data_IF_787945387517
#
_entry.id   IF_787945387517
#
_cell.length_a   1.000
_cell.length_b   1.000
_cell.length_c   1.000
_cell.angle_alpha   90.00
_cell.angle_beta   90.00
_cell.angle_gamma   90.00
#
_symmetry.space_group_name_H-M   'P 1'
#
loop_
_entity.id
_entity.type
_entity.pdbx_description
1 polymer ?
#
# COMPACT_ATOMS: atom_id res chain seq x y z
N UNK A 1 -8.65 -10.47 0.81
CA UNK A 1 -8.17 -8.64 0.78
C UNK A 1 -6.87 -8.92 1.80
N UNK A 2 -5.88 -8.53 1.37
CA UNK A 2 -4.55 -8.02 2.22
C UNK A 2 -4.65 -7.10 3.53
N UNK A 3 -4.38 -7.45 4.83
CA UNK A 3 -4.65 -6.96 5.80
C UNK A 3 -3.32 -6.24 6.10
N UNK A 4 -3.37 -4.97 6.86
CA UNK A 4 -2.07 -4.30 7.31
C UNK A 4 -1.56 -5.55 8.01
N UNK A 5 -1.52 -6.24 8.70
CA UNK A 5 -0.42 -7.48 9.21
C UNK A 5 -0.38 -8.07 8.33
N UNK A 6 -0.48 -8.99 6.68
CA UNK A 6 -0.02 -9.54 5.90
C UNK A 6 0.94 -8.58 5.23
N UNK A 7 0.83 -7.71 5.32
CA UNK A 7 1.97 -5.89 4.46
C UNK A 7 2.66 -5.99 5.66
N UNK A 8 2.76 -5.58 6.91
CA UNK A 8 3.66 -5.99 7.33
C UNK A 8 4.98 -7.28 7.63
N UNK A 9 4.25 -8.45 7.79
CA UNK A 9 4.62 -9.47 7.50
C UNK A 9 5.50 -9.68 6.50
N UNK A 10 4.71 -9.61 4.89
CA UNK A 10 5.32 -9.48 4.24
C UNK A 10 6.53 -8.64 3.74
N UNK A 11 6.56 -7.35 3.66
CA UNK A 11 7.46 -6.58 3.86
C UNK A 11 8.44 -6.52 5.44
N UNK A 12 8.49 -7.09 6.43
CA UNK A 12 9.37 -7.93 7.00
C UNK A 12 10.03 -9.25 6.43
N UNK A 13 9.01 -9.87 5.54
CA UNK A 13 10.38 -11.36 5.26
C UNK A 13 10.52 -10.42 3.18
N UNK A 14 10.86 -9.92 3.20
CA UNK A 14 10.97 -9.31 1.80
C UNK A 14 12.25 -9.65 1.33
N UNK A 15 12.72 -11.02 1.10
CA UNK A 15 13.48 -11.20 -0.04
C UNK A 15 12.93 -11.08 -1.31
N UNK A 16 12.53 -9.78 -1.91
CA UNK A 16 12.44 -9.13 -2.88
C UNK A 16 12.64 -10.60 -4.53
N UNK A 17 11.62 -10.86 -4.44
CA UNK A 17 10.89 -11.10 -5.99
C UNK A 17 9.66 -11.80 -6.43
N UNK A 18 9.45 -11.63 -7.35
CA UNK A 18 8.37 -12.28 -8.42
C UNK A 18 6.81 -11.39 -8.61
N UNK A 19 6.86 -9.46 -8.37
CA UNK A 19 6.72 -9.02 -9.89
C UNK A 19 7.97 -8.22 -10.00
N UNK A 20 8.17 -7.71 -11.62
CA UNK A 20 9.41 -6.90 -11.75
C UNK A 20 9.35 -5.61 -10.74
N UNK A 21 10.40 -5.78 -9.96
CA UNK A 21 10.54 -4.74 -9.06
C UNK A 21 10.07 -5.55 -7.25
N UNK A 22 10.63 -5.94 -6.43
CA UNK A 22 10.70 -6.55 -4.94
C UNK A 22 10.60 -5.87 -3.71
N UNK A 23 9.28 -5.51 -3.30
CA UNK A 23 9.30 -3.97 -2.36
C UNK A 23 8.50 -3.08 -2.61
N UNK A 24 7.64 -3.37 -3.37
CA UNK A 24 6.68 -2.41 -3.79
C UNK A 24 4.85 -3.36 -3.52
N UNK A 25 3.89 -2.50 -2.77
CA UNK A 25 2.64 -3.61 -2.76
C UNK A 25 1.21 -2.28 -2.74
N UNK A 26 0.39 -3.11 -3.68
CA UNK A 26 -0.66 -2.71 -3.91
C UNK A 26 -1.68 -2.68 -3.56
N UNK A 27 -2.18 -1.97 -2.35
CA UNK A 27 -3.23 -1.68 -1.78
C UNK A 27 -4.72 -0.63 -1.87
N UNK A 28 -5.42 -0.94 -1.31
CA UNK A 28 -6.65 0.11 -1.30
C UNK A 28 -5.94 1.07 -0.03
N UNK A 29 -6.15 2.30 -0.15
CA UNK A 29 -5.54 3.72 0.10
C UNK A 29 -6.51 4.49 0.29
N UNK A 30 -6.82 5.26 1.40
CA UNK A 30 -7.04 6.43 1.50
C UNK A 30 -6.13 7.69 1.68
N UNK A 31 -5.92 8.47 0.61
CA UNK A 31 -4.99 9.09 0.52
C UNK A 31 -4.85 10.34 2.09
N UNK A 32 -4.11 10.02 3.05
CA UNK A 32 -3.82 10.93 4.30
C UNK A 32 -2.82 10.88 4.99
N UNK A 33 -2.06 12.15 4.91
CA UNK A 33 -0.39 12.53 4.82
C UNK A 33 0.08 11.60 5.99
N UNK A 34 -0.57 11.86 7.21
CA UNK A 34 -0.53 11.53 8.41
C UNK A 34 -0.45 9.74 8.87
N UNK A 35 -1.46 9.20 8.05
CA UNK A 35 -1.29 7.67 8.22
C UNK A 35 0.18 7.08 7.30
N UNK A 36 0.48 7.61 6.34
CA UNK A 36 1.51 7.54 5.70
C UNK A 36 2.53 7.74 6.59
N UNK A 37 3.16 8.65 6.93
CA UNK A 37 4.34 8.91 7.78
C UNK A 37 4.07 7.97 9.19
N UNK A 38 3.09 7.10 9.43
CA UNK A 38 2.86 6.14 10.82
C UNK A 38 3.42 5.27 9.80
N UNK A 39 2.55 4.90 8.63
CA UNK A 39 3.42 3.75 8.08
C UNK A 39 4.79 3.27 7.79
N UNK A 40 5.45 4.77 7.70
CA UNK A 40 7.04 5.12 7.46
C UNK A 40 7.39 5.26 8.72
N UNK A 41 7.00 5.12 9.92
CA UNK A 41 7.77 4.87 10.98
C UNK A 41 7.79 3.44 11.59
N UNK A 42 6.67 2.98 11.41
CA UNK A 42 6.62 1.42 11.88
C UNK A 42 7.24 0.67 11.13
N UNK A 43 6.86 0.52 9.37
CA UNK A 43 7.22 -0.41 8.71
C UNK A 43 8.13 0.11 7.81
N UNK A 44 8.44 0.89 7.88
CA UNK A 44 9.92 1.66 6.27
C UNK A 44 9.03 1.38 5.20
N UNK A 45 7.81 1.99 5.85
CA UNK A 45 7.63 1.49 3.58
C UNK A 45 6.97 3.44 3.21
N UNK A 46 6.56 4.01 2.66
CA UNK A 46 5.97 5.21 2.02
C UNK A 46 5.46 4.51 0.44
N UNK A 47 4.40 5.68 0.35
CA UNK A 47 3.95 5.48 -1.41
C UNK A 47 4.92 5.81 -2.06
N UNK A 48 5.36 5.08 -3.41
CA UNK A 48 5.75 5.07 -4.56
C UNK A 48 4.80 6.23 -5.69
N UNK A 49 4.13 5.41 -5.76
CA UNK A 49 2.92 5.76 -6.74
C UNK A 49 1.27 5.44 -6.69
N UNK A 50 0.67 6.35 -7.38
CA UNK A 50 -0.61 6.05 -7.70
C UNK A 50 -0.60 5.51 -8.54
N UNK A 51 -1.30 3.85 -9.23
CA UNK A 51 -1.27 3.28 -10.66
C UNK A 51 -2.65 3.94 -11.85
N UNK A 52 -2.33 4.63 -12.79
CA UNK A 52 -3.30 5.28 -13.39
C UNK A 52 -4.52 4.10 -13.60
N UNK A 53 -3.93 3.09 -14.69
CA UNK A 53 -4.73 1.98 -15.13
C UNK A 53 -5.47 1.49 -13.92
N UNK A 54 -4.96 1.35 -12.62
CA UNK A 54 -5.51 0.48 -11.44
C UNK A 54 -6.85 1.05 -11.36
N UNK A 55 -6.53 2.59 -11.22
CA UNK A 55 -7.27 3.18 -10.56
C UNK A 55 -8.75 3.69 -11.44
N UNK A 56 -7.96 3.98 -12.80
CA UNK A 56 -9.04 3.91 -14.03
C UNK A 56 -9.80 3.05 -14.12
N UNK A 57 -9.18 2.00 -14.06
CA UNK A 57 -10.45 0.38 -13.64
C UNK A 57 -11.35 0.76 -12.75
N UNK A 58 -11.38 1.27 -11.87
CA UNK A 58 -12.32 1.21 -10.60
C UNK A 58 -11.88 0.60 -9.43
N UNK A 59 -10.85 0.12 -9.34
CA UNK A 59 -9.89 -0.86 -8.82
C UNK A 59 -10.34 -0.56 -7.26
N UNK A 60 -10.41 0.91 -6.66
CA UNK A 60 -10.60 0.94 -5.54
C UNK A 60 -12.28 1.35 -4.46
N UNK A 61 -13.15 1.35 -5.77
CA UNK A 61 -14.63 1.49 -5.50
C UNK A 61 -15.07 0.33 -4.91
N UNK A 62 -15.74 0.70 -3.98
CA UNK A 62 -16.36 0.00 -2.68
C UNK A 62 -15.33 -0.82 -1.35
N UNK A 63 -14.15 -0.55 -1.60
CA UNK A 63 -12.79 -1.23 -0.80
C UNK A 63 -12.55 0.38 0.04
N UNK A 64 -12.04 -0.21 1.02
CA UNK A 64 -11.42 -0.01 2.65
C UNK A 64 -9.98 0.59 2.45
N UNK A 65 -9.81 1.03 2.76
CA UNK A 65 -8.48 1.64 3.26
C UNK A 65 -7.60 0.52 4.07
N UNK A 66 -6.42 0.08 3.65
CA UNK A 66 -6.05 -1.26 4.54
C UNK A 66 -5.41 -1.22 5.74
N UNK A 67 -4.75 0.43 6.08
CA UNK A 67 -4.93 1.38 7.30
C UNK A 67 -5.89 1.70 8.28
N UNK A 68 -6.23 2.61 7.86
CA UNK A 68 -7.17 3.65 8.66
C UNK A 68 -8.81 2.49 8.53
N UNK A 69 -9.08 1.89 7.73
CA UNK A 69 -10.51 1.20 7.40
C UNK A 69 -11.59 2.02 7.23
N UNK A 70 -11.39 3.29 6.73
CA UNK A 70 -12.01 4.27 6.17
C UNK A 70 -12.05 3.67 4.38
N UNK A 71 -13.23 4.50 3.64
CA UNK A 71 -13.34 4.46 2.52
C UNK A 71 -11.96 4.50 1.62
N UNK A 72 -11.42 3.95 0.52
CA UNK A 72 -10.37 3.49 0.27
C UNK A 72 -10.70 5.51 -1.06
N UNK A 73 -10.10 5.77 -1.42
CA UNK A 73 -10.05 7.06 -2.32
C UNK A 73 -9.22 6.35 -3.71
N UNK A 74 -8.21 5.61 -3.43
CA UNK A 74 -7.06 5.01 -5.01
C UNK A 74 -6.52 3.62 -4.92
N UNK A 75 -5.85 2.89 -5.62
CA UNK A 75 -5.15 2.30 -4.95
C UNK A 75 -3.92 2.85 -5.02
N UNK A 76 -3.01 2.45 -4.20
CA UNK A 76 -1.84 2.75 -3.62
C UNK A 76 -0.34 2.05 -3.96
N UNK A 77 0.30 1.82 -4.33
CA UNK A 77 1.94 1.33 -4.18
C UNK A 77 2.94 1.41 -3.36
N UNK A 78 3.10 0.87 -2.15
CA UNK A 78 3.82 0.93 -1.14
C UNK A 78 4.80 0.38 -1.17
N UNK A 79 6.19 1.17 -1.11
CA UNK A 79 7.21 0.09 -1.21
C UNK A 79 8.51 0.69 0.11
N UNK A 80 9.53 -0.04 0.25
CA UNK A 80 10.31 0.41 1.08
C UNK A 80 10.80 1.71 1.59
N UNK A 81 11.12 2.10 1.69
CA UNK A 81 11.87 3.53 2.17
C UNK A 81 12.73 3.39 3.14
N UNK A 82 13.80 3.93 2.87
CA UNK A 82 15.52 3.97 3.90
C UNK A 82 15.48 5.25 4.40
#
# INVERSE_FOLDING_TARGET
MATYDQMKDALEKDEASEYDGPGLYLVPWKCDAANEEKIKEECKATIRCYPTDVNEAGMAEGKKCFYSGEDATHMALFGRAF
#
